data_IF_508409636034
#
_entry.id   IF_508409636034
#
_cell.length_a   1.000
_cell.length_b   1.000
_cell.length_c   1.000
_cell.angle_alpha   90.00
_cell.angle_beta   90.00
_cell.angle_gamma   90.00
#
_symmetry.space_group_name_H-M   'P 1'
#
loop_
_entity.id
_entity.type
_entity.pdbx_description
1 polymer ?
#
# COMPACT_ATOMS: atom_id res chain seq x y z
N UNK A 1 -11.70 -18.62 0.16
CA UNK A 1 -10.28 -19.25 0.82
C UNK A 1 -10.33 -19.78 1.64
N UNK A 2 -10.17 -21.04 1.87
CA UNK A 2 -10.43 -21.78 3.12
C UNK A 2 -9.13 -22.94 3.22
N UNK A 3 -7.59 -22.47 4.21
CA UNK A 3 -7.26 -23.53 4.58
C UNK A 3 -7.39 -23.54 5.86
N UNK A 4 -7.33 -25.18 6.26
CA UNK A 4 -7.25 -25.70 7.99
C UNK A 4 -5.53 -25.99 7.40
N UNK A 5 -5.41 -26.24 9.25
CA UNK A 5 -4.17 -26.37 9.81
C UNK A 5 -3.50 -27.57 9.43
N UNK A 6 -3.95 -28.56 8.74
CA UNK A 6 -3.41 -29.63 7.93
C UNK A 6 -2.94 -29.32 6.78
N UNK A 7 -4.32 -28.69 6.31
CA UNK A 7 -3.51 -28.12 4.78
C UNK A 7 -2.23 -27.60 4.90
N UNK A 8 -1.84 -26.56 5.88
CA UNK A 8 -1.07 -25.94 6.23
C UNK A 8 0.48 -26.63 6.37
N UNK A 9 0.19 -27.56 6.99
CA UNK A 9 1.47 -28.91 7.28
C UNK A 9 1.70 -29.39 5.97
N UNK A 10 0.81 -29.50 4.91
CA UNK A 10 1.27 -30.15 3.33
C UNK A 10 1.39 -29.28 2.32
N UNK A 11 1.75 -28.10 2.38
CA UNK A 11 2.18 -26.85 2.07
C UNK A 11 3.95 -26.98 1.48
N UNK A 12 4.39 -26.94 0.53
CA UNK A 12 5.43 -26.89 -0.34
C UNK A 12 5.67 -24.95 -0.26
N UNK A 13 6.31 -24.70 1.08
CA UNK A 13 6.67 -23.25 1.40
C UNK A 13 8.00 -22.94 0.69
N UNK A 14 8.17 -21.76 -0.08
CA UNK A 14 8.81 -21.03 -0.50
C UNK A 14 9.67 -19.58 -0.02
N UNK A 15 10.16 -19.65 0.78
CA UNK A 15 10.61 -18.68 1.31
C UNK A 15 11.59 -17.35 0.80
N UNK A 16 10.53 -16.02 0.95
CA UNK A 16 11.06 -15.02 -0.11
C UNK A 16 11.01 -13.92 0.66
N UNK A 17 11.47 -13.75 2.07
CA UNK A 17 11.59 -12.91 2.98
C UNK A 17 12.98 -12.51 2.09
N UNK A 18 13.65 -11.17 2.38
CA UNK A 18 15.30 -10.75 2.05
C UNK A 18 15.45 -11.03 3.62
N UNK A 19 17.10 -11.29 3.45
CA UNK A 19 17.87 -11.19 4.68
C UNK A 19 17.82 -10.19 5.65
N UNK A 20 17.57 -9.40 5.44
CA UNK A 20 17.29 -8.23 6.57
C UNK A 20 16.29 -7.75 6.74
N UNK A 21 15.08 -8.45 6.50
CA UNK A 21 13.41 -8.59 7.12
C UNK A 21 13.73 -9.61 8.04
N UNK A 22 14.14 -10.78 7.53
CA UNK A 22 14.16 -12.27 8.15
C UNK A 22 15.09 -12.10 9.48
N UNK A 23 16.16 -11.37 9.41
CA UNK A 23 16.93 -10.87 11.24
C UNK A 23 15.76 -9.83 11.79
N UNK A 24 14.98 -9.19 11.51
CA UNK A 24 13.62 -9.11 12.48
C UNK A 24 12.27 -9.85 12.63
N UNK A 25 12.68 -11.19 12.30
CA UNK A 25 11.80 -11.99 12.59
C UNK A 25 10.36 -11.70 11.51
N UNK A 26 11.01 -11.40 10.59
CA UNK A 26 9.61 -11.04 9.54
C UNK A 26 9.93 -12.35 8.65
N UNK A 27 8.47 -12.92 8.35
CA UNK A 27 8.96 -13.82 7.20
C UNK A 27 7.52 -13.97 6.22
N UNK A 28 8.06 -14.22 4.95
CA UNK A 28 7.35 -14.01 4.19
C UNK A 28 7.48 -15.50 2.79
N UNK A 29 6.52 -16.47 2.53
CA UNK A 29 6.29 -17.53 1.80
C UNK A 29 5.58 -17.58 0.85
N UNK A 30 6.07 -17.80 -0.21
CA UNK A 30 5.14 -18.31 -1.49
C UNK A 30 4.92 -19.62 -1.83
N UNK A 31 4.09 -19.74 -2.17
CA UNK A 31 3.03 -21.30 -2.42
C UNK A 31 1.94 -21.78 -2.91
N UNK A 32 1.63 -22.54 -3.73
CA UNK A 32 0.83 -22.95 -4.50
C UNK A 32 -0.37 -23.87 -3.90
N UNK A 33 -1.45 -23.97 -4.49
CA UNK A 33 -2.60 -24.93 -3.70
C UNK A 33 -3.55 -24.72 -4.27
N UNK A 34 -3.96 -25.88 -4.97
CA UNK A 34 -5.06 -26.03 -6.06
C UNK A 34 -4.86 -24.85 -7.49
N UNK A 35 -3.90 -25.15 -8.02
CA UNK A 35 -3.27 -24.04 -9.14
C UNK A 35 -3.96 -22.90 -8.80
N UNK A 36 -3.69 -22.46 -7.50
CA UNK A 36 -3.54 -21.24 -7.51
C UNK A 36 -2.25 -20.41 -6.31
N UNK A 37 -1.80 -19.58 -6.42
CA UNK A 37 -0.37 -18.73 -5.97
C UNK A 37 -0.86 -17.94 -4.67
N UNK A 38 -0.16 -18.21 -3.79
CA UNK A 38 -0.48 -17.30 -2.32
C UNK A 38 0.36 -17.22 -1.72
N UNK A 39 0.40 -16.11 -0.65
CA UNK A 39 1.13 -15.29 0.17
C UNK A 39 1.24 -16.19 1.55
N UNK A 40 2.07 -16.49 2.64
CA UNK A 40 2.06 -16.64 4.00
C UNK A 40 3.01 -15.44 4.29
N UNK A 41 2.20 -14.82 5.12
CA UNK A 41 3.05 -14.11 6.30
C UNK A 41 2.78 -14.26 7.67
N UNK A 42 4.15 -13.98 8.40
CA UNK A 42 4.17 -14.37 9.62
C UNK A 42 5.20 -13.42 10.22
N UNK A 43 5.38 -13.16 11.46
CA UNK A 43 6.25 -12.35 12.35
C UNK A 43 6.56 -13.15 13.51
N UNK A 44 7.82 -13.74 13.95
CA UNK A 44 8.62 -14.09 14.91
C UNK A 44 7.81 -12.84 16.30
N UNK A 45 7.66 -14.14 17.18
CA UNK A 45 7.65 -13.02 18.08
C UNK A 45 9.16 -12.14 19.76
N UNK A 46 8.89 -11.17 20.03
CA UNK A 46 9.75 -10.73 20.71
C UNK A 46 11.17 -10.74 20.14
N UNK A 47 11.27 -10.45 18.65
CA UNK A 47 12.39 -10.60 17.98
C UNK A 47 12.60 -8.99 17.64
N UNK A 48 11.74 -8.26 17.25
CA UNK A 48 11.87 -6.70 17.19
C UNK A 48 9.96 -6.23 16.88
N UNK A 49 9.85 -5.16 18.34
CA UNK A 49 8.88 -4.51 18.62
C UNK A 49 8.15 -3.74 17.72
N UNK A 50 9.06 -3.39 16.66
CA UNK A 50 8.12 -2.04 15.77
C UNK A 50 7.75 -3.37 14.92
N UNK A 51 8.54 -4.17 14.05
CA UNK A 51 7.92 -5.03 13.01
C UNK A 51 6.40 -5.77 13.81
N UNK A 52 6.72 -6.34 14.80
CA UNK A 52 5.35 -6.94 15.43
C UNK A 52 4.21 -6.53 15.58
N UNK A 53 4.55 -4.91 16.03
CA UNK A 53 3.31 -3.94 16.19
C UNK A 53 2.98 -3.94 14.50
N UNK A 54 3.46 -3.82 13.97
CA UNK A 54 3.12 -3.31 12.46
C UNK A 54 2.20 -4.90 11.82
N UNK A 55 2.80 -5.92 12.42
CA UNK A 55 1.92 -7.18 12.02
C UNK A 55 0.58 -6.95 12.61
N UNK A 56 0.77 -7.16 13.47
CA UNK A 56 -0.33 -7.09 15.05
C UNK A 56 -1.19 -6.23 14.14
N UNK A 57 -0.82 -4.81 13.91
CA UNK A 57 -1.70 -3.85 12.91
C UNK A 57 -2.61 -4.17 12.14
N UNK A 58 -1.19 -4.69 11.21
CA UNK A 58 -2.19 -5.45 9.95
C UNK A 58 -3.06 -6.39 10.12
N UNK A 59 -2.88 -7.36 11.06
CA UNK A 59 -3.92 -8.62 11.90
C UNK A 59 -5.01 -7.96 12.13
N UNK A 60 -5.12 -7.19 13.26
CA UNK A 60 -6.09 -5.98 13.93
C UNK A 60 -7.36 -5.70 12.20
N UNK A 61 -6.59 -5.18 11.20
CA UNK A 61 -7.52 -5.08 10.63
C UNK A 61 -8.00 -5.36 9.58
N UNK A 62 -7.77 -6.44 9.68
CA UNK A 62 -8.36 -7.54 8.36
C UNK A 62 -9.40 -7.96 9.39
N UNK A 63 -9.30 -8.54 10.57
CA UNK A 63 -9.59 -8.78 11.46
C UNK A 63 -11.56 -7.67 11.98
N UNK A 64 -11.10 -6.49 11.62
CA UNK A 64 -12.26 -5.22 11.48
C UNK A 64 -12.63 -6.06 10.24
N UNK A 65 -12.17 -6.00 9.10
CA UNK A 65 -13.24 -5.99 7.81
C UNK A 65 -13.85 -7.47 7.90
N UNK A 66 -13.58 -8.30 8.51
CA UNK A 66 -13.85 -9.60 8.95
C UNK A 66 -15.27 -9.21 9.70
N UNK A 67 -15.43 -8.33 10.80
CA UNK A 67 -16.50 -8.32 11.53
C UNK A 67 -17.83 -7.33 11.23
N UNK A 68 -17.57 -6.86 9.83
CA UNK A 68 -17.93 -5.39 9.49
C UNK A 68 -18.15 -6.34 8.52
N UNK A 69 -18.43 -7.41 8.09
CA UNK A 69 -18.80 -8.53 7.02
C UNK A 69 -18.50 -7.56 5.42
N UNK A 70 -17.57 -6.42 5.78
CA UNK A 70 -17.14 -6.01 4.61
C UNK A 70 -16.18 -6.13 3.69
N UNK A 71 -16.67 -6.88 2.50
CA UNK A 71 -16.02 -7.74 1.37
C UNK A 71 -15.60 -6.34 0.81
N UNK A 72 -14.49 -5.88 1.15
CA UNK A 72 -14.57 -4.29 0.61
C UNK A 72 -13.31 -5.03 -0.75
N UNK A 73 -14.07 -4.32 -2.10
CA UNK A 73 -13.42 -4.83 -3.04
C UNK A 73 -11.77 -4.20 -3.35
N UNK A 74 -11.65 -3.62 -2.20
CA UNK A 74 -9.90 -3.10 -2.49
C UNK A 74 -8.71 -3.92 -1.87
N UNK A 75 -9.56 -5.40 -1.19
CA UNK A 75 -8.82 -6.13 -0.37
C UNK A 75 -8.45 -7.45 -1.54
N UNK A 76 -7.04 -8.05 -1.47
CA UNK A 76 -7.08 -9.63 -1.63
C UNK A 76 -7.59 -10.40 -1.23
N UNK A 77 -8.44 -11.84 -1.63
CA UNK A 77 -9.01 -12.58 -0.50
C UNK A 77 -7.78 -12.98 0.67
N UNK A 78 -8.23 -13.09 2.20
CA UNK A 78 -6.82 -13.52 2.82
C UNK A 78 -8.07 -14.14 4.04
N UNK A 79 -7.14 -15.06 5.01
CA UNK A 79 -7.00 -15.78 5.60
C UNK A 79 -6.17 -15.46 7.24
N UNK A 80 -6.95 -15.54 8.53
CA UNK A 80 -5.80 -14.97 9.42
C UNK A 80 -6.17 -16.63 9.96
N UNK A 81 -4.68 -17.16 11.16
CA UNK A 81 -5.02 -18.74 10.87
C UNK A 81 -4.29 -18.68 12.45
N UNK A 82 -5.08 -18.55 13.67
CA UNK A 82 -4.57 -18.35 14.43
C UNK A 82 -3.72 -19.73 15.37
N UNK A 83 -2.59 -19.42 16.46
CA UNK A 83 -2.29 -21.06 17.07
C UNK A 83 -1.88 -21.67 16.16
N UNK A 84 -0.87 -21.36 15.38
CA UNK A 84 0.23 -22.11 14.27
C UNK A 84 1.61 -22.66 14.95
N UNK A 85 1.30 -23.40 16.42
CA UNK A 85 2.09 -24.28 17.32
C UNK A 85 2.73 -25.22 16.27
N UNK A 86 2.66 -25.12 14.79
CA UNK A 86 2.95 -26.49 14.27
C UNK A 86 3.74 -26.65 13.14
N UNK A 87 4.03 -25.40 13.10
CA UNK A 87 5.12 -25.10 11.84
C UNK A 87 6.46 -25.08 12.47
N UNK A 88 6.69 -25.83 13.41
CA UNK A 88 7.75 -25.60 13.81
C UNK A 88 9.01 -26.82 12.85
N UNK A 89 8.61 -27.76 12.54
CA UNK A 89 9.21 -28.63 11.50
C UNK A 89 9.82 -27.84 10.11
N UNK A 90 8.77 -27.16 10.03
CA UNK A 90 9.12 -26.38 8.54
C UNK A 90 9.57 -25.08 8.70
N UNK A 91 10.48 -24.40 9.53
CA UNK A 91 10.80 -22.82 9.99
C UNK A 91 10.11 -22.03 10.23
N UNK A 92 9.01 -21.95 10.29
CA UNK A 92 7.79 -20.72 10.39
C UNK A 92 7.95 -20.37 11.80
N UNK A 93 8.54 -19.19 12.32
CA UNK A 93 9.10 -18.55 12.94
C UNK A 93 7.25 -17.68 13.95
N UNK A 94 6.64 -18.22 14.01
CA UNK A 94 5.14 -17.28 14.20
C UNK A 94 4.02 -18.01 15.05
N UNK A 95 3.35 -17.34 15.84
CA UNK A 95 2.05 -18.17 16.34
C UNK A 95 0.66 -17.78 15.26
N UNK A 96 0.79 -16.79 14.06
CA UNK A 96 -0.30 -16.02 13.91
C UNK A 96 0.40 -16.41 12.55
N UNK A 97 -0.71 -16.76 11.52
CA UNK A 97 -0.28 -16.74 10.44
C UNK A 97 -1.47 -16.21 9.15
N UNK A 98 -0.44 -15.09 8.10
CA UNK A 98 -1.63 -14.12 7.84
C UNK A 98 -1.68 -14.94 5.99
N UNK A 99 -2.67 -15.70 5.42
CA UNK A 99 -2.44 -15.77 4.48
C UNK A 99 -3.53 -14.94 3.11
N UNK A 100 -2.57 -14.21 2.23
CA UNK A 100 -3.67 -13.57 1.15
C UNK A 100 -3.31 -14.19 -0.31
N UNK A 101 -3.83 -14.04 -1.31
CA UNK A 101 -3.90 -14.25 -2.39
C UNK A 101 -3.10 -13.78 -2.66
N UNK A 102 -2.40 -14.07 -4.44
CA UNK A 102 -1.29 -13.66 -4.95
C UNK A 102 -1.84 -12.83 -5.99
N UNK A 103 -1.55 -11.51 -6.37
CA UNK A 103 -1.95 -10.94 -7.47
C UNK A 103 -0.90 -10.00 -7.79
N UNK A 104 -0.85 -9.50 -9.13
CA UNK A 104 0.34 -8.89 -10.36
C UNK A 104 0.51 -7.58 -10.16
N UNK A 105 1.58 -6.91 -10.31
CA UNK A 105 2.05 -5.34 -10.09
C UNK A 105 0.91 -5.01 -10.74
N UNK A 106 0.18 -3.56 -10.45
CA UNK A 106 -0.72 -2.46 -11.34
C UNK A 106 -0.13 -1.96 -12.00
N UNK A 107 0.91 -1.31 -11.84
CA UNK A 107 1.48 -0.23 -12.80
C UNK A 107 2.41 -0.96 -13.74
N UNK A 108 2.22 -1.46 -14.85
CA UNK A 108 3.43 -1.85 -15.65
C UNK A 108 3.84 -0.13 -16.63
N UNK A 109 4.75 -0.51 -17.34
CA UNK A 109 4.95 0.55 -18.57
C UNK A 109 3.69 1.13 -19.31
N UNK A 110 3.64 2.76 -18.51
CA UNK A 110 2.40 3.15 -20.08
C UNK A 110 2.83 3.67 -20.98
N UNK A 111 4.02 3.67 -21.48
CA UNK A 111 4.85 4.54 -22.81
C UNK A 111 3.52 4.44 -24.07
N UNK A 112 3.02 3.20 -24.04
CA UNK A 112 2.40 3.09 -25.17
C UNK A 112 1.25 2.89 -24.99
N UNK A 113 0.30 3.28 -23.91
CA UNK A 113 -1.22 2.73 -23.70
C UNK A 113 -1.90 3.81 -23.70
N UNK A 114 -2.98 3.23 -24.71
CA UNK A 114 -3.94 4.64 -24.92
C UNK A 114 -4.45 5.59 -23.43
N UNK A 115 -4.83 6.90 -23.80
CA UNK A 115 -4.90 7.72 -22.46
C UNK A 115 -6.04 7.25 -21.69
N UNK A 116 -7.34 6.76 -22.54
CA UNK A 116 -8.26 5.96 -22.39
C UNK A 116 -7.55 4.91 -21.00
N UNK A 117 -7.43 4.20 -21.62
CA UNK A 117 -6.53 2.95 -20.57
C UNK A 117 -5.99 3.80 -19.08
N UNK A 118 -5.32 4.91 -19.46
CA UNK A 118 -4.18 4.84 -18.60
C UNK A 118 -5.68 5.71 -17.43
N UNK A 119 -6.65 6.46 -17.36
CA UNK A 119 -7.48 7.26 -16.96
C UNK A 119 -8.15 5.79 -16.24
N UNK A 120 -8.77 5.14 -17.14
CA UNK A 120 -9.02 3.99 -16.52
C UNK A 120 -8.31 3.30 -15.39
N UNK A 121 -7.24 2.82 -15.37
CA UNK A 121 -6.05 2.38 -14.73
C UNK A 121 -6.24 3.49 -13.27
N UNK A 122 -6.10 4.58 -13.39
CA UNK A 122 -6.25 5.87 -12.91
C UNK A 122 -7.70 5.80 -12.19
N UNK A 123 -8.80 5.64 -12.02
CA UNK A 123 -9.91 5.54 -11.68
C UNK A 123 -9.85 4.37 -10.66
N UNK A 124 -9.63 3.27 -11.23
CA UNK A 124 -9.88 2.06 -10.74
C UNK A 124 -8.80 2.01 -9.12
N UNK A 125 -7.76 2.64 -9.63
CA UNK A 125 -6.35 2.93 -8.29
C UNK A 125 -7.32 3.88 -7.11
N UNK A 126 -8.07 4.86 -7.62
CA UNK A 126 -8.60 5.81 -6.81
C UNK A 126 -9.85 5.14 -6.18
N UNK A 127 -10.42 4.07 -6.76
CA UNK A 127 -11.81 3.88 -5.93
C UNK A 127 -11.40 3.04 -5.11
N UNK A 128 -10.26 1.45 -5.19
CA UNK A 128 -9.70 1.34 -4.20
C UNK A 128 -9.32 1.96 -2.85
N UNK A 129 -8.64 3.34 -2.93
CA UNK A 129 -8.30 4.19 -1.91
C UNK A 129 -9.62 4.91 -1.40
N UNK A 130 -10.11 4.99 -2.47
CA UNK A 130 -11.53 5.71 -1.70
C UNK A 130 -12.62 4.89 -0.64
N UNK A 131 -12.58 3.47 -1.31
CA UNK A 131 -12.89 2.27 -0.51
C UNK A 131 -12.04 2.44 0.94
N UNK A 132 -11.16 2.40 1.07
CA UNK A 132 -10.43 2.57 2.37
C UNK A 132 -10.72 3.40 3.07
N UNK A 133 -10.62 4.51 2.59
CA UNK A 133 -10.83 6.09 3.49
C UNK A 133 -12.75 6.26 3.56
N UNK A 134 -13.59 5.51 2.90
CA UNK A 134 -14.83 5.35 3.15
C UNK A 134 -14.86 4.09 4.44
N UNK A 135 -14.05 2.90 4.43
CA UNK A 135 -14.36 2.12 5.82
C UNK A 135 -13.74 2.98 7.07
N UNK A 136 -13.21 4.10 7.14
CA UNK A 136 -12.70 4.88 8.12
C UNK A 136 -11.19 5.05 8.25
N UNK A 137 -10.51 3.90 7.51
CA UNK A 137 -8.92 4.04 7.34
C UNK A 137 -8.04 4.71 5.95
N UNK A 138 -7.04 5.27 6.61
CA UNK A 138 -5.55 5.25 5.86
C UNK A 138 -4.65 4.58 5.40
N UNK A 139 -4.15 4.66 4.83
CA UNK A 139 -3.40 3.67 4.57
C UNK A 139 -1.87 3.76 4.59
N UNK A 140 -1.27 4.86 5.06
CA UNK A 140 -0.24 5.51 5.77
C UNK A 140 1.07 5.24 5.23
N UNK A 141 1.10 4.29 4.59
CA UNK A 141 2.55 3.96 3.35
C UNK A 141 2.50 3.76 2.30
N UNK A 142 1.31 4.17 1.37
CA UNK A 142 1.15 4.00 0.20
C UNK A 142 2.31 3.91 -0.71
N UNK A 143 2.72 3.03 -1.41
CA UNK A 143 3.72 2.99 -2.64
C UNK A 143 3.37 2.05 -3.66
N UNK A 144 4.19 2.05 -5.09
CA UNK A 144 3.77 1.66 -5.97
C UNK A 144 3.57 -0.13 -6.10
N UNK A 145 4.29 -0.76 -4.40
CA UNK A 145 4.68 -2.02 -4.61
C UNK A 145 3.09 -2.53 -3.90
N UNK A 146 2.36 -1.47 -3.37
CA UNK A 146 1.10 -1.83 -2.54
C UNK A 146 0.22 -2.08 -3.40
N UNK A 147 0.20 -1.53 -4.61
CA UNK A 147 -0.73 -1.64 -5.39
C UNK A 147 -0.83 -2.52 -6.78
N UNK A 148 -2.12 -3.33 -6.73
CA UNK A 148 -1.84 -4.80 -7.29
C UNK A 148 -2.90 -5.00 -7.99
N UNK A 149 -3.22 -5.58 -8.86
CA UNK A 149 -4.29 -6.15 -9.56
C UNK A 149 -4.76 -7.61 -9.34
N UNK A 150 -5.97 -8.22 -9.02
CA UNK A 150 -6.41 -9.30 -9.11
C UNK A 150 -7.45 -9.67 -9.37
N UNK A 151 -8.19 -10.52 -10.75
CA UNK A 151 -9.08 -10.77 -11.09
C UNK A 151 -10.35 -9.21 -11.56
N UNK A 152 -8.86 -8.22 -12.23
CA UNK A 152 -9.41 -6.83 -12.72
C UNK A 152 -9.83 -6.03 -12.33
N UNK A 153 -9.36 -5.99 -10.80
CA UNK A 153 -9.51 -5.42 -9.80
C UNK A 153 -8.37 -4.68 -9.12
N UNK A 154 -8.48 -3.41 -8.76
CA UNK A 154 -7.22 -3.14 -8.23
C UNK A 154 -7.02 -3.41 -6.48
N UNK A 155 -6.26 -3.97 -6.27
CA UNK A 155 -6.30 -4.03 -4.77
C UNK A 155 -4.86 -3.26 -4.15
N UNK A 156 -5.49 -3.09 -2.45
CA UNK A 156 -4.34 -2.75 -1.70
C UNK A 156 -3.65 -3.95 -1.12
N UNK A 157 -2.03 -3.88 -0.18
CA UNK A 157 -1.84 -5.01 0.14
C UNK A 157 -0.64 -4.05 1.26
N UNK A 158 -0.43 -4.78 2.55
CA UNK A 158 0.68 -4.29 3.44
C UNK A 158 0.00 -3.91 4.10
N UNK A 159 -0.78 -3.50 5.03
CA UNK A 159 -1.53 -2.64 5.94
C UNK A 159 -0.81 -2.66 7.54
N UNK A 160 0.12 -3.03 7.70
CA UNK A 160 1.09 -2.87 8.79
C UNK A 160 0.97 -1.36 9.41
N UNK A 161 0.94 -0.11 8.42
CA UNK A 161 0.92 1.09 9.07
C UNK A 161 -0.65 1.65 8.92
N UNK A 162 -1.60 1.13 8.75
CA UNK A 162 -2.99 1.88 8.86
C UNK A 162 -3.49 2.29 9.89
N UNK A 163 -4.17 3.27 10.05
CA UNK A 163 -4.71 4.22 11.08
C UNK A 163 -5.99 4.38 10.08
N UNK A 164 -6.92 4.64 11.45
CA UNK A 164 -7.87 5.26 11.48
C UNK A 164 -7.89 6.45 11.48
N UNK A 165 -8.85 7.18 10.74
CA UNK A 165 -8.88 8.77 9.95
C UNK A 165 -8.98 9.63 10.82
N UNK A 166 -9.39 9.53 12.39
CA UNK A 166 -9.42 10.54 13.18
C UNK A 166 -8.67 10.02 14.39
N UNK A 167 -8.05 9.38 14.58
CA UNK A 167 -6.75 8.78 14.90
C UNK A 167 -5.70 9.76 15.53
N UNK A 168 -4.97 10.32 16.54
CA UNK A 168 -4.67 11.72 16.75
C UNK A 168 -3.25 10.66 17.43
N UNK A 169 -2.98 9.89 16.75
CA UNK A 169 -1.39 9.19 16.92
C UNK A 169 -0.73 9.84 16.31
N UNK A 170 -0.11 11.08 17.16
CA UNK A 170 1.10 11.74 16.59
C UNK A 170 2.45 10.86 16.56
N UNK A 171 3.19 11.16 15.40
CA UNK A 171 4.36 9.89 14.86
C UNK A 171 4.99 10.13 16.22
N UNK A 172 5.02 9.00 17.11
CA UNK A 172 6.32 8.62 17.73
C UNK A 172 7.44 8.00 17.08
N UNK A 173 7.22 7.91 15.64
CA UNK A 173 8.17 7.57 14.73
C UNK A 173 8.21 7.65 13.22
N UNK A 174 9.12 7.87 12.27
CA UNK A 174 9.15 8.37 11.05
C UNK A 174 8.86 6.76 10.05
N UNK A 175 7.34 6.30 10.24
CA UNK A 175 7.00 5.31 9.80
C UNK A 175 6.45 5.08 8.30
N UNK A 176 7.13 5.96 7.31
CA UNK A 176 6.70 6.39 5.92
C UNK A 176 8.02 6.30 5.43
N UNK A 177 7.53 4.99 3.80
CA UNK A 177 8.80 5.68 3.00
C UNK A 177 8.85 7.10 2.45
N UNK A 178 10.64 7.53 2.84
CA UNK A 178 10.34 8.65 2.46
C UNK A 178 10.48 9.75 1.13
N UNK A 179 10.58 8.50 0.54
CA UNK A 179 10.00 8.53 -1.49
C UNK A 179 8.70 9.26 -1.65
N UNK A 180 7.79 8.73 -0.67
CA UNK A 180 6.30 9.15 -0.83
C UNK A 180 5.78 10.10 -0.18
N UNK A 181 6.44 10.16 1.33
CA UNK A 181 5.96 11.41 2.68
C UNK A 181 5.55 12.95 1.61
N UNK A 182 4.54 12.91 2.03
CA UNK A 182 3.85 14.32 1.86
C UNK A 182 4.74 15.49 2.72
N UNK A 183 4.99 16.32 2.55
CA UNK A 183 5.83 17.81 3.08
C UNK A 183 5.99 18.10 4.57
N UNK A 184 4.20 18.18 4.80
CA UNK A 184 3.90 18.03 6.25
C UNK A 184 4.53 16.75 7.31
N UNK A 185 4.32 15.68 6.82
CA UNK A 185 5.12 14.48 8.02
C UNK A 185 6.88 14.38 7.69
N UNK A 186 7.66 15.36 7.33
CA UNK A 186 8.78 15.81 7.09
C UNK A 186 8.66 17.11 8.80
N UNK A 187 7.92 17.37 9.01
CA UNK A 187 7.39 18.69 10.46
C UNK A 187 6.77 17.60 10.95
N UNK A 188 6.53 16.11 11.49
CA UNK A 188 6.23 15.74 12.39
C UNK A 188 4.66 15.76 12.37
N UNK A 189 4.01 16.11 11.11
CA UNK A 189 2.36 16.16 11.53
C UNK A 189 1.39 15.02 11.54
N UNK A 190 0.30 14.61 11.98
CA UNK A 190 -0.51 13.97 11.76
C UNK A 190 -0.26 13.15 10.30
N UNK A 191 -0.67 11.63 10.22
CA UNK A 191 -0.80 11.13 8.45
C UNK A 191 -2.36 11.68 8.57
N UNK A 192 -3.16 12.20 7.36
CA UNK A 192 -4.28 12.02 7.09
C UNK A 192 -4.76 11.52 5.49
N UNK A 193 -5.99 11.22 5.18
CA UNK A 193 -5.93 11.30 3.67
C UNK A 193 -5.31 11.76 2.55
N UNK A 194 -5.24 13.29 3.11
CA UNK A 194 -4.52 14.10 2.21
C UNK A 194 -2.64 13.42 2.10
N UNK A 195 -2.32 12.79 3.03
CA UNK A 195 -0.96 12.15 2.58
C UNK A 195 -1.01 10.96 1.95
N UNK A 196 -2.32 10.31 1.99
CA UNK A 196 -2.67 9.13 1.43
C UNK A 196 -2.24 9.57 0.14
N UNK A 197 -3.32 10.92 -0.26
CA UNK A 197 -3.38 11.60 -1.72
C UNK A 197 -2.05 11.46 -2.38
N UNK A 198 -1.30 12.83 -1.72
CA UNK A 198 0.32 13.13 -1.39
C UNK A 198 1.27 11.71 -2.70
N UNK A 199 0.69 10.85 -1.17
CA UNK A 199 2.20 9.55 -1.76
C UNK A 199 1.48 8.70 -3.35
N UNK A 200 -0.32 9.20 -3.71
CA UNK A 200 -0.67 8.51 -5.25
C UNK A 200 -0.15 8.91 -6.16
N UNK A 201 -0.07 10.28 -5.73
CA UNK A 201 0.50 11.70 -6.73
C UNK A 201 1.90 11.66 -7.56
N UNK A 202 2.75 11.07 -6.08
CA UNK A 202 4.27 10.60 -6.74
C UNK A 202 3.85 9.37 -7.08
N UNK A 203 3.40 8.09 -7.17
CA UNK A 203 3.17 6.83 -7.65
C UNK A 203 2.74 7.60 -9.30
N UNK A 204 1.78 8.27 -9.04
CA UNK A 204 0.99 8.49 -10.45
C UNK A 204 2.01 9.12 -11.99
N UNK A 205 2.94 10.26 -10.86
CA UNK A 205 3.59 10.69 -11.26
C UNK A 205 5.10 9.99 -11.74
N UNK A 206 5.70 8.92 -11.01
CA UNK A 206 6.36 8.52 -11.23
C UNK A 206 6.16 7.25 -12.55
N UNK A 207 4.64 6.98 -12.62
CA UNK A 207 4.06 6.02 -13.51
C UNK A 207 4.36 7.13 -14.92
N UNK A 208 4.08 7.90 -15.42
CA UNK A 208 3.62 8.75 -15.69
C UNK A 208 4.84 9.10 -16.85
N UNK A 209 6.08 9.55 -16.03
CA UNK A 209 7.15 9.72 -16.70
C UNK A 209 8.06 9.03 -16.59
N UNK A 210 8.05 7.66 -16.18
CA UNK A 210 8.52 6.35 -16.22
C UNK A 210 9.92 7.16 -15.37
N UNK A 211 9.92 8.16 -14.55
CA UNK A 211 11.23 8.14 -13.70
C UNK A 211 10.76 8.46 -12.29
N UNK A 212 11.66 7.35 -11.90
CA UNK A 212 11.46 7.19 -10.41
C UNK A 212 12.46 8.67 -9.22
N UNK A 213 11.71 8.92 -8.36
CA UNK A 213 12.63 10.11 -8.12
C UNK A 213 13.72 9.44 -6.46
N UNK A 214 14.82 10.38 -6.73
CA UNK A 214 15.78 9.62 -5.94
C UNK A 214 16.27 10.98 -5.12
N UNK A 215 16.86 10.09 -4.01
CA UNK A 215 17.60 11.46 -2.89
C UNK A 215 18.71 10.00 -2.20
N UNK A 216 19.79 10.83 -1.50
CA UNK A 216 20.79 9.87 -0.78
C UNK A 216 20.66 10.00 0.62
N UNK A 217 20.16 10.90 1.14
CA UNK A 217 19.55 10.57 2.68
C UNK A 217 17.98 11.36 3.12
N UNK A 218 17.57 11.26 4.23
CA UNK A 218 16.50 12.15 4.88
C UNK A 218 16.46 13.13 4.33
N UNK A 219 17.29 13.80 4.34
CA UNK A 219 17.34 15.59 4.28
C UNK A 219 17.23 15.99 2.40
N UNK A 220 17.74 15.18 2.20
CA UNK A 220 17.45 15.49 0.72
C UNK A 220 16.32 15.25 0.05
N UNK A 221 15.52 14.21 0.55
CA UNK A 221 14.19 13.94 0.64
C UNK A 221 13.35 14.84 0.97
N UNK A 222 13.69 15.80 2.25
CA UNK A 222 12.67 16.59 3.23
C UNK A 222 12.74 17.79 2.03
N UNK A 223 14.10 18.20 1.68
CA UNK A 223 14.56 19.43 0.82
C UNK A 223 13.42 19.12 -0.45
N UNK A 224 13.24 17.69 -1.07
CA UNK A 224 13.07 17.17 -2.78
C UNK A 224 11.41 17.78 -2.19
N UNK A 225 10.28 17.18 -1.63
CA UNK A 225 8.95 17.48 -1.35
C UNK A 225 8.63 18.41 -0.63
N UNK A 226 9.65 19.15 0.26
CA UNK A 226 9.22 20.10 1.12
C UNK A 226 9.38 21.75 -0.48
N UNK A 227 10.40 21.43 -0.95
CA UNK A 227 10.92 22.52 -1.91
C UNK A 227 11.06 22.40 -3.53
N UNK A 228 12.02 21.83 -3.58
CA UNK A 228 12.18 21.27 -5.34
C UNK A 228 11.51 20.50 -6.03
N UNK A 229 10.82 19.74 -6.05
CA UNK A 229 9.41 18.59 -6.58
C UNK A 229 8.81 19.85 -7.17
N UNK A 230 8.96 19.82 -8.62
CA UNK A 230 8.18 20.57 -9.67
C UNK A 230 7.94 19.64 -10.45
N UNK A 231 6.70 19.56 -11.20
CA UNK A 231 5.95 18.73 -11.53
C UNK A 231 5.68 18.93 -13.72
N UNK A 232 6.80 18.50 -13.77
CA UNK A 232 6.87 18.26 -15.26
C UNK A 232 6.64 16.85 -16.36
N UNK A 233 5.53 17.11 -16.95
CA UNK A 233 5.09 15.87 -17.76
C UNK A 233 5.62 15.37 -19.57
N UNK A 234 5.69 14.09 -20.05
CA UNK A 234 5.74 14.41 -21.21
C UNK A 234 4.04 15.29 -21.56
N UNK A 235 4.84 15.63 -23.29
CA UNK A 235 3.50 16.29 -23.68
C UNK A 235 2.25 15.51 -23.73
N UNK A 236 2.59 14.37 -24.34
CA UNK A 236 1.41 13.06 -24.23
C UNK A 236 0.61 12.92 -23.00
N UNK A 237 0.98 13.42 -21.67
CA UNK A 237 0.64 13.24 -20.26
C UNK A 237 0.08 14.35 -19.93
N UNK A 238 0.01 15.87 -20.66
CA UNK A 238 0.31 17.06 -19.97
C UNK A 238 -1.69 17.53 -19.28
N UNK A 239 -2.39 16.92 -19.89
CA UNK A 239 -4.21 16.87 -19.60
C UNK A 239 -4.08 16.09 -17.92
N UNK A 240 -3.02 15.13 -17.45
CA UNK A 240 -2.74 15.12 -16.12
C UNK A 240 -2.17 15.41 -15.23
N UNK A 241 -1.88 16.57 -15.92
CA UNK A 241 -0.86 17.93 -14.99
C UNK A 241 -1.80 18.77 -13.60
N UNK A 242 -3.03 18.89 -14.17
CA UNK A 242 -3.48 19.50 -13.07
C UNK A 242 -4.16 18.91 -11.76
N UNK A 243 -4.69 17.53 -12.40
CA UNK A 243 -4.42 16.28 -11.72
C UNK A 243 -3.29 16.38 -10.30
N UNK A 244 -2.50 16.39 -10.90
CA UNK A 244 -0.84 15.88 -10.19
C UNK A 244 -0.55 17.43 -9.47
N UNK A 245 -0.66 18.25 -10.02
CA UNK A 245 -0.64 19.43 -9.18
C UNK A 245 -1.22 19.58 -8.13
N UNK A 246 -2.85 19.03 -8.07
CA UNK A 246 -3.47 19.26 -6.86
C UNK A 246 -3.33 17.85 -5.75
N UNK A 247 -2.80 17.18 -6.19
CA UNK A 247 -2.14 16.23 -5.19
C UNK A 247 -1.04 16.46 -4.68
N UNK A 248 -0.15 16.81 -5.03
CA UNK A 248 1.30 17.19 -5.04
C UNK A 248 1.80 18.72 -4.28
N UNK A 249 0.06 19.25 -4.06
CA UNK A 249 0.40 20.58 -3.15
C UNK A 249 1.53 20.76 -2.14
N UNK A 250 2.11 21.34 -1.86
CA UNK A 250 3.39 21.27 -0.60
C UNK A 250 2.81 21.64 0.34
N UNK A 251 1.40 22.95 -0.05
CA UNK A 251 1.03 23.25 1.49
C UNK A 251 -0.45 22.43 1.14
N UNK A 252 -0.60 21.58 2.60
CA UNK A 252 -1.76 20.70 2.59
C UNK A 252 -3.31 21.12 2.56
N UNK A 253 -3.61 22.72 2.34
CA UNK A 253 -4.58 23.62 2.27
C UNK A 253 -5.24 23.62 0.57
N UNK A 254 -3.99 23.02 -0.11
CA UNK A 254 -4.32 23.58 -1.57
C UNK A 254 -4.28 22.15 -2.20
N UNK A 255 -3.85 20.67 -1.35
CA UNK A 255 -4.34 19.80 -1.61
C UNK A 255 -5.59 19.28 -1.97
N UNK A 256 -6.14 18.33 -2.68
CA UNK A 256 -7.62 17.49 -2.68
C UNK A 256 -7.47 17.15 -1.14
N UNK A 257 -8.91 17.47 -0.74
CA UNK A 257 -9.17 16.67 0.70
C UNK A 257 -9.67 15.33 0.48
N UNK A 258 -10.40 14.94 -0.70
CA UNK A 258 -10.88 13.60 -0.72
C UNK A 258 -10.71 13.06 -1.86
N UNK A 259 -10.72 11.67 -1.95
CA UNK A 259 -10.76 10.90 -3.70
C UNK A 259 -11.89 11.55 -4.60
N UNK A 260 -12.67 11.57 -4.04
CA UNK A 260 -14.27 12.01 -4.95
C UNK A 260 -13.77 13.19 -5.67
N UNK A 261 -13.38 14.25 -5.16
CA UNK A 261 -12.46 16.08 -5.30
C UNK A 261 -11.13 15.14 -6.93
N UNK A 262 -10.73 14.29 -6.55
CA UNK A 262 -10.00 13.76 -7.92
C UNK A 262 -10.50 12.94 -8.60
N UNK A 263 -11.14 11.99 -8.42
CA UNK A 263 -12.41 11.57 -9.52
C UNK A 263 -13.00 12.47 -10.57
N UNK A 264 -13.33 13.52 -9.98
CA UNK A 264 -14.54 14.55 -10.80
C UNK A 264 -13.31 15.33 -11.59
N UNK A 265 -11.87 15.72 -10.96
CA UNK A 265 -11.08 16.56 -11.48
C UNK A 265 -10.15 15.42 -13.11
N UNK A 266 -10.23 14.05 -12.35
CA UNK A 266 -9.75 13.39 -13.49
C UNK A 266 -10.71 13.29 -14.61
N UNK A 267 -12.24 12.82 -14.86
CA UNK A 267 -13.05 12.99 -15.47
C UNK A 267 -13.63 13.81 -16.51
N UNK A 268 -12.97 15.45 -16.17
CA UNK A 268 -13.84 16.56 -16.65
C UNK A 268 -11.98 16.95 -17.09
N UNK A 269 -11.07 16.45 -17.38
CA UNK A 269 -9.49 17.27 -18.01
C UNK A 269 -9.80 16.05 -19.03
N UNK A 270 -10.46 15.01 -19.10
CA UNK A 270 -9.84 14.03 -20.22
C UNK A 270 -11.41 14.40 -21.35
N UNK A 271 -11.86 14.93 -21.67
CA UNK A 271 -12.88 15.14 -22.95
C UNK A 271 -12.40 15.76 -24.15
#
# INVERSE_FOLDING_TARGET
MQFNVEDIHRLNLTLKTKPTSLAFGRTLYAFEYKQQHYWLKTQAPNVNSYYEAGFLNELAFYQQCIEQQSCADFLLPFQIIPDVNILAEQQVSGRIILIVGHAEVLLHDCSALPIQEIQKILLQLLDAVDQLHQFGWIHADLKREHLVQYQQKVCLIDFEHVQEINSQIALQSLTATPRYMAPELFHGAAKTVQTDIYALGIIIYEWLTGQRLTAKNYQEWAYLHCQRLTIELPEHFLMFKRLLDGMLAKQKEYRFTNIYTLKQCLMTEIV
#
